data_IF_253934920149
#
_entry.id   IF_253934920149
#
_cell.length_a   1.000
_cell.length_b   1.000
_cell.length_c   1.000
_cell.angle_alpha   90.00
_cell.angle_beta   90.00
_cell.angle_gamma   90.00
#
_symmetry.space_group_name_H-M   'P 1'
#
loop_
_entity.id
_entity.type
_entity.pdbx_description
1 polymer ?
#
# COMPACT_ATOMS: atom_id res chain seq x y z
N UNK A 1 -35.29 7.70 -4.81
CA UNK A 1 -34.50 7.79 -4.05
C UNK A 1 -32.83 7.82 -5.13
N UNK A 2 -32.04 8.37 -4.80
CA UNK A 2 -31.13 8.68 -5.77
C UNK A 2 -29.58 7.63 -5.18
N UNK A 3 -28.99 6.93 -6.30
CA UNK A 3 -27.80 6.25 -6.06
C UNK A 3 -26.87 7.29 -6.07
N UNK A 4 -25.89 6.97 -5.19
CA UNK A 4 -24.93 7.65 -4.69
C UNK A 4 -23.34 7.12 -5.21
N UNK A 5 -22.50 7.96 -6.13
CA UNK A 5 -21.22 6.99 -6.34
C UNK A 5 -20.55 6.90 -5.20
N UNK A 6 -20.11 5.72 -4.88
CA UNK A 6 -19.28 5.39 -3.65
C UNK A 6 -17.38 5.91 -4.15
N UNK A 7 -17.30 6.56 -3.41
CA UNK A 7 -15.84 7.37 -3.57
C UNK A 7 -14.54 6.07 -3.28
N UNK A 8 -13.48 6.23 -3.88
CA UNK A 8 -12.48 4.87 -3.88
C UNK A 8 -11.32 5.92 -3.32
N UNK A 9 -10.31 5.01 -2.42
CA UNK A 9 -9.72 5.54 -1.67
C UNK A 9 -8.27 6.78 -2.74
N UNK A 10 -8.48 6.66 -3.45
CA UNK A 10 -7.82 7.87 -4.60
C UNK A 10 -8.60 9.60 -4.40
N UNK A 11 -10.11 9.26 -4.24
CA UNK A 11 -10.77 10.35 -3.51
C UNK A 11 -9.92 11.11 -2.15
N UNK A 12 -9.39 12.14 -2.18
CA UNK A 12 -8.84 12.88 -1.08
C UNK A 12 -10.51 13.23 -0.11
N UNK A 13 -11.31 13.43 -0.36
CA UNK A 13 -12.65 13.14 0.42
C UNK A 13 -12.23 12.41 1.64
N UNK A 14 -11.86 11.26 1.20
CA UNK A 14 -11.87 9.90 2.43
C UNK A 14 -10.81 10.25 3.51
N UNK A 15 -9.75 11.12 3.04
CA UNK A 15 -8.62 11.53 4.41
C UNK A 15 -8.68 12.84 5.17
N UNK A 16 -9.97 13.41 4.91
CA UNK A 16 -10.48 14.58 5.30
C UNK A 16 -11.42 14.37 6.69
N UNK A 17 -10.96 14.96 7.75
CA UNK A 17 -12.22 14.84 9.32
C UNK A 17 -13.78 15.65 8.60
N UNK A 18 -14.35 14.91 8.80
CA UNK A 18 -15.87 15.76 8.60
C UNK A 18 -16.39 16.61 9.33
N UNK A 19 -17.17 17.41 8.82
CA UNK A 19 -17.54 18.44 9.75
C UNK A 19 -19.23 18.51 10.59
N UNK A 20 -18.92 18.39 11.74
CA UNK A 20 -20.21 18.22 12.45
C UNK A 20 -21.56 18.58 11.83
N UNK A 21 -22.82 17.68 12.01
CA UNK A 21 -24.04 18.79 11.62
C UNK A 21 -24.40 19.66 12.56
N UNK A 22 -24.93 20.64 12.59
CA UNK A 22 -25.68 21.26 13.90
C UNK A 22 -27.04 20.82 13.65
N UNK A 23 -27.97 19.91 12.82
CA UNK A 23 -29.27 20.20 13.17
C UNK A 23 -29.71 19.23 12.02
N UNK A 24 -30.50 18.04 12.43
CA UNK A 24 -31.09 16.82 11.65
C UNK A 24 -32.37 17.99 10.61
N UNK A 25 -32.00 18.03 9.49
CA UNK A 25 -33.02 18.63 8.69
C UNK A 25 -33.23 18.01 7.71
N UNK A 26 -34.75 18.14 6.48
CA UNK A 26 -35.35 17.26 5.70
C UNK A 26 -34.05 17.00 4.75
N UNK A 27 -32.93 17.80 4.59
CA UNK A 27 -31.93 17.66 3.44
C UNK A 27 -31.35 16.15 4.18
N UNK A 28 -30.73 16.47 5.19
CA UNK A 28 -30.04 15.30 5.92
C UNK A 28 -30.72 14.15 6.19
N UNK A 29 -31.99 14.32 6.45
CA UNK A 29 -32.89 12.59 6.37
C UNK A 29 -32.82 12.43 4.73
N UNK A 30 -32.80 12.84 4.11
CA UNK A 30 -32.58 12.61 2.47
C UNK A 30 -31.68 11.61 2.54
N UNK A 31 -30.36 12.73 2.71
CA UNK A 31 -29.17 12.12 2.79
C UNK A 31 -28.84 10.78 3.23
N UNK A 32 -29.14 10.53 4.44
CA UNK A 32 -29.36 9.72 5.25
C UNK A 32 -29.72 8.28 4.40
N UNK A 33 -31.22 8.98 3.92
CA UNK A 33 -31.82 7.27 2.65
C UNK A 33 -31.43 7.09 1.48
N UNK A 34 -30.69 8.20 0.86
CA UNK A 34 -29.97 7.74 -0.53
C UNK A 34 -28.64 6.58 0.24
N UNK A 35 -27.80 7.52 1.24
CA UNK A 35 -27.04 6.51 2.07
C UNK A 35 -27.49 4.97 1.92
N UNK A 36 -28.21 4.73 2.56
CA UNK A 36 -28.74 3.44 3.21
C UNK A 36 -28.88 2.72 2.04
N UNK A 37 -29.59 3.14 1.12
CA UNK A 37 -30.22 2.93 -0.45
C UNK A 37 -28.78 2.44 -1.41
N UNK A 38 -27.82 3.23 -1.14
CA UNK A 38 -26.39 3.21 -2.01
C UNK A 38 -25.56 1.87 -1.22
N UNK A 39 -25.69 1.97 0.14
CA UNK A 39 -25.16 1.03 0.93
C UNK A 39 -25.32 -0.47 0.36
N UNK A 40 -26.79 -0.60 0.99
CA UNK A 40 -27.33 -2.22 0.16
C UNK A 40 -26.87 -2.59 -1.06
N UNK A 41 -27.20 -1.78 -2.08
CA UNK A 41 -27.09 -1.75 -3.63
C UNK A 41 -25.44 -2.18 -3.66
N UNK A 42 -24.24 -1.81 -2.71
CA UNK A 42 -23.24 -2.21 -3.12
C UNK A 42 -22.92 -3.67 -1.88
N UNK A 43 -23.66 -4.17 -1.29
CA UNK A 43 -24.08 -5.22 -0.90
C UNK A 43 -22.85 -5.30 0.82
N UNK A 44 -23.16 -3.41 1.13
CA UNK A 44 -22.28 -3.08 2.34
C UNK A 44 -23.23 -3.30 3.55
N UNK A 45 -22.36 -3.35 5.14
CA UNK A 45 -23.35 -3.26 6.10
C UNK A 45 -23.31 -1.96 6.73
N UNK A 46 -22.42 -0.82 6.10
CA UNK A 46 -22.40 0.06 6.85
C UNK A 46 -21.76 1.65 5.72
N UNK A 47 -22.18 2.60 5.73
CA UNK A 47 -21.82 3.74 4.82
C UNK A 47 -21.44 4.95 5.22
N UNK A 48 -20.38 5.90 5.85
CA UNK A 48 -19.82 6.72 5.96
C UNK A 48 -20.05 8.05 4.74
N UNK A 49 -20.89 9.03 5.26
CA UNK A 49 -20.98 10.14 4.60
C UNK A 49 -19.58 10.55 3.57
N UNK A 50 -18.54 10.71 3.85
CA UNK A 50 -17.14 10.44 3.40
C UNK A 50 -17.35 10.16 1.99
N UNK A 51 -17.62 8.75 2.43
CA UNK A 51 -17.73 8.09 1.14
C UNK A 51 -18.53 8.36 0.52
N UNK A 52 -19.23 9.01 -0.18
CA UNK A 52 -20.10 9.18 -0.93
C UNK A 52 -19.98 11.31 -1.21
N UNK A 53 -18.54 11.44 -1.31
CA UNK A 53 -18.16 12.85 -1.23
C UNK A 53 -19.00 13.89 -0.37
N UNK A 54 -19.51 13.49 0.73
CA UNK A 54 -20.42 14.32 1.46
C UNK A 54 -19.28 14.81 3.05
N UNK A 55 -18.56 15.59 3.06
CA UNK A 55 -17.60 15.96 4.30
C UNK A 55 -18.63 16.34 5.43
N UNK A 56 -19.54 15.41 5.81
CA UNK A 56 -19.84 15.80 6.88
C UNK A 56 -20.25 14.19 7.68
N UNK A 57 -20.58 14.34 9.38
CA UNK A 57 -20.63 13.46 10.00
C UNK A 57 -21.98 12.45 10.57
N UNK A 58 -21.89 11.47 9.25
CA UNK A 58 -23.19 11.10 9.07
C UNK A 58 -22.90 9.38 8.76
N UNK A 59 -23.57 8.38 9.27
CA UNK A 59 -23.15 7.07 9.18
C UNK A 59 -24.77 6.05 8.93
N UNK A 60 -24.65 5.35 8.37
CA UNK A 60 -25.93 4.32 8.02
C UNK A 60 -24.77 2.60 8.37
N UNK A 61 -25.90 2.24 8.88
CA UNK A 61 -25.26 0.65 9.27
C UNK A 61 -26.31 -0.06 9.69
N UNK A 62 -26.34 -1.18 8.82
CA UNK A 62 -27.25 -2.13 8.53
C UNK A 62 -26.58 -3.70 8.86
N UNK A 63 -26.41 -4.23 10.16
CA UNK A 63 -26.29 -5.54 10.15
C UNK A 63 -27.49 -6.49 10.29
N UNK A 64 -28.52 -6.67 9.68
CA UNK A 64 -29.52 -7.59 9.88
C UNK A 64 -30.57 -7.48 10.69
N UNK A 65 -30.79 -6.54 11.99
CA UNK A 65 -31.58 -6.27 12.75
C UNK A 65 -32.58 -4.95 12.36
N UNK A 66 -32.21 -4.13 11.25
CA UNK A 66 -32.89 -2.96 10.74
C UNK A 66 -31.30 -1.56 10.99
N UNK A 67 -31.64 -0.94 9.90
CA UNK A 67 -30.80 0.24 10.06
C UNK A 67 -30.82 1.25 11.17
N UNK A 68 -29.20 1.39 11.88
CA UNK A 68 -28.95 2.52 12.46
C UNK A 68 -28.63 3.72 11.51
N UNK A 69 -29.33 5.00 11.61
CA UNK A 69 -29.24 6.15 11.62
C UNK A 69 -28.40 7.13 12.37
N UNK A 70 -27.22 7.70 12.27
CA UNK A 70 -26.28 8.45 12.96
C UNK A 70 -26.32 9.35 12.28
N UNK A 71 -26.36 10.37 13.11
CA UNK A 71 -25.76 11.75 13.01
C UNK A 71 -24.61 12.07 14.01
N UNK A 72 -23.82 12.64 13.57
CA UNK A 72 -22.78 13.05 14.69
C UNK A 72 -22.34 11.84 15.77
N UNK A 73 -22.07 10.83 15.34
CA UNK A 73 -21.55 9.45 16.23
C UNK A 73 -20.14 10.12 17.05
N UNK A 74 -20.12 9.55 18.18
CA UNK A 74 -19.15 9.88 19.12
C UNK A 74 -19.22 8.44 19.81
N UNK A 75 -17.82 7.78 19.47
CA UNK A 75 -17.80 6.74 20.37
C UNK A 75 -17.40 7.48 22.15
N UNK A 76 -18.49 6.74 23.09
CA UNK A 76 -18.13 7.04 24.04
C UNK A 76 -17.12 6.46 25.31
N UNK A 77 -17.81 5.02 24.87
CA UNK A 77 -16.68 3.98 25.65
C UNK A 77 -16.55 3.10 25.01
N UNK A 78 -15.44 2.12 25.19
CA UNK A 78 -14.78 1.35 24.54
C UNK A 78 -14.36 -0.01 25.84
N UNK A 79 -14.50 -1.41 25.43
CA UNK A 79 -13.80 -2.21 26.39
C UNK A 79 -12.50 -2.05 26.56
N UNK A 80 -12.08 -2.85 27.48
CA UNK A 80 -10.80 -2.88 27.54
C UNK A 80 -10.59 -4.55 26.52
N UNK A 81 -10.79 -4.92 26.37
CA UNK A 81 -10.63 -6.17 25.56
C UNK A 81 -11.18 -5.99 23.88
N UNK A 82 -10.12 -6.49 23.11
CA UNK A 82 -10.03 -5.97 21.68
C UNK A 82 -9.80 -7.82 20.98
N UNK A 83 -10.39 -7.51 19.58
CA UNK A 83 -10.39 -8.62 19.31
C UNK A 83 -9.94 -8.19 17.31
N UNK A 84 -8.69 -9.05 16.98
CA UNK A 84 -8.63 -8.99 15.50
C UNK A 84 -9.30 -9.84 14.64
N UNK A 85 -10.01 -8.97 13.73
CA UNK A 85 -10.94 -9.59 12.48
C UNK A 85 -10.86 -8.69 11.17
N UNK A 86 -11.83 -9.67 10.14
CA UNK A 86 -11.23 -9.02 8.90
C UNK A 86 -12.24 -8.07 9.03
N UNK A 87 -11.89 -6.83 8.23
CA UNK A 87 -12.84 -5.88 7.77
C UNK A 87 -12.43 -5.39 6.39
N UNK A 88 -13.96 -5.17 5.84
CA UNK A 88 -13.81 -4.84 3.98
C UNK A 88 -14.32 -3.17 3.65
N UNK A 89 -14.04 -2.39 3.07
CA UNK A 89 -14.81 -1.14 2.69
C UNK A 89 -14.97 -1.18 1.72
N UNK A 90 -16.52 -0.33 1.24
CA UNK A 90 -17.32 0.05 -0.05
C UNK A 90 -16.07 1.26 -0.71
N UNK A 91 -15.37 1.78 0.01
CA UNK A 91 -14.11 2.37 -0.45
C UNK A 91 -12.87 2.03 -0.91
N UNK A 92 -12.61 0.99 -0.89
CA UNK A 92 -11.64 0.17 -0.87
C UNK A 92 -11.72 -0.88 -1.82
N UNK A 93 -12.37 -1.41 -2.66
CA UNK A 93 -13.21 -2.59 -3.18
C UNK A 93 -12.19 -3.55 -3.43
N UNK A 94 -12.26 -5.08 -3.29
CA UNK A 94 -11.29 -5.85 -3.47
C UNK A 94 -10.46 -6.70 -2.49
N UNK A 95 -10.50 -5.35 -1.24
CA UNK A 95 -9.54 -6.12 -0.33
C UNK A 95 -10.28 -5.93 1.19
N UNK A 96 -9.31 -7.00 1.82
CA UNK A 96 -9.94 -6.86 3.22
C UNK A 96 -8.81 -6.80 4.25
N UNK A 97 -8.63 -6.50 5.28
CA UNK A 97 -7.58 -6.64 6.48
C UNK A 97 -8.17 -6.60 8.10
N UNK A 98 -7.40 -7.42 8.55
CA UNK A 98 -7.03 -7.35 9.84
C UNK A 98 -7.18 -6.47 10.39
N UNK A 99 -8.19 -5.96 11.18
CA UNK A 99 -8.47 -4.33 12.81
C UNK A 99 -8.42 -5.46 13.64
N UNK A 100 -7.66 -4.89 14.48
CA UNK A 100 -7.84 -4.64 15.99
C UNK A 100 -8.77 -3.98 16.46
N UNK A 101 -9.77 -4.30 16.93
CA UNK A 101 -10.73 -3.49 17.50
C UNK A 101 -11.19 -3.68 18.98
N UNK A 102 -12.09 -3.05 19.93
CA UNK A 102 -12.38 -3.23 21.38
C UNK A 102 -14.22 -3.77 21.06
N UNK A 103 -14.11 -5.33 21.69
CA UNK A 103 -15.24 -5.95 21.26
C UNK A 103 -16.43 -5.43 21.75
N UNK A 104 -16.76 -4.15 22.20
CA UNK A 104 -17.75 -3.70 22.79
C UNK A 104 -17.66 -1.77 22.70
N UNK A 105 -18.34 -1.59 22.10
CA UNK A 105 -18.91 0.43 21.92
C UNK A 105 -19.85 0.81 22.73
N UNK A 106 -19.54 2.24 22.76
CA UNK A 106 -21.05 2.85 23.55
C UNK A 106 -20.67 4.11 22.21
N UNK A 107 -21.73 4.39 21.55
CA UNK A 107 -21.96 5.07 20.48
C UNK A 107 -22.88 6.46 20.88
N UNK A 108 -22.83 7.38 20.84
CA UNK A 108 -23.64 8.73 21.67
C UNK A 108 -23.56 9.04 19.89
N UNK A 109 -24.85 9.01 19.68
CA UNK A 109 -25.30 10.00 18.04
C UNK A 109 -26.77 10.95 18.32
N UNK A 110 -26.65 11.53 17.33
CA UNK A 110 -28.41 12.36 17.20
C UNK A 110 -29.09 10.82 16.37
N UNK A 111 -30.55 10.37 16.40
CA UNK A 111 -30.89 9.86 15.45
C UNK A 111 -31.36 10.46 14.50
N UNK A 112 -32.44 9.90 13.45
CA UNK A 112 -33.05 10.39 12.26
C UNK A 112 -34.09 11.99 12.53
N UNK A 113 -34.43 11.69 13.97
CA UNK A 113 -35.53 12.88 14.31
C UNK A 113 -34.50 14.16 14.93
N UNK A 114 -33.38 13.85 15.14
CA UNK A 114 -32.38 14.96 15.57
C UNK A 114 -32.41 14.59 17.14
N UNK A 115 -32.97 13.35 18.29
CA UNK A 115 -33.05 13.23 19.34
C UNK A 115 -31.42 12.57 19.81
N UNK A 116 -31.29 12.96 20.97
CA UNK A 116 -29.60 11.93 21.36
C UNK A 116 -30.33 10.43 21.43
N UNK A 117 -29.42 9.58 20.75
CA UNK A 117 -29.47 8.28 21.39
C UNK A 117 -28.25 7.52 21.09
N UNK A 118 -28.24 6.79 22.06
CA UNK A 118 -27.14 5.82 22.41
C UNK A 118 -27.30 4.23 21.55
N UNK A 119 -26.25 3.76 21.39
CA UNK A 119 -25.92 2.55 20.68
C UNK A 119 -25.09 1.19 21.30
N UNK A 120 -25.44 0.64 21.93
CA UNK A 120 -24.28 -0.23 22.62
C UNK A 120 -24.23 -1.45 21.12
N UNK A 121 -23.18 -1.32 20.71
CA UNK A 121 -22.40 -2.51 19.90
C UNK A 121 -21.25 -3.36 20.45
N UNK A 122 -21.75 -4.63 20.32
CA UNK A 122 -20.80 -5.86 20.20
C UNK A 122 -20.21 -6.59 19.10
N UNK A 123 -19.51 -7.76 18.94
CA UNK A 123 -19.01 -7.83 17.78
C UNK A 123 -19.19 -7.03 16.58
N UNK A 124 -19.86 -7.76 15.45
CA UNK A 124 -19.62 -6.85 14.42
C UNK A 124 -20.99 -5.84 14.22
N UNK A 125 -21.49 -5.39 15.01
CA UNK A 125 -22.21 -3.97 15.09
C UNK A 125 -21.11 -3.14 15.92
N UNK A 126 -20.14 -3.42 16.78
CA UNK A 126 -19.14 -2.60 17.41
C UNK A 126 -18.16 -2.22 16.13
N UNK A 127 -17.75 -3.55 15.52
CA UNK A 127 -16.57 -3.40 14.69
C UNK A 127 -17.34 -2.58 13.27
N UNK A 128 -18.28 -2.45 12.74
CA UNK A 128 -19.50 -1.64 12.03
C UNK A 128 -18.94 -0.11 12.70
N UNK A 129 -19.86 0.20 13.70
CA UNK A 129 -19.54 1.87 14.05
C UNK A 129 -17.93 2.30 14.15
N UNK A 130 -17.21 1.67 14.87
CA UNK A 130 -15.67 1.53 14.56
C UNK A 130 -15.18 2.33 13.49
N UNK A 131 -15.63 1.18 12.09
CA UNK A 131 -15.13 1.70 10.98
C UNK A 131 -15.96 2.76 10.59
N UNK A 132 -17.03 2.82 10.52
CA UNK A 132 -17.63 4.14 9.97
C UNK A 132 -17.02 5.49 10.98
N UNK A 133 -17.09 5.44 11.90
CA UNK A 133 -16.49 6.58 12.82
C UNK A 133 -15.16 7.36 12.29
N UNK A 134 -14.13 6.09 12.02
CA UNK A 134 -12.66 6.03 11.36
C UNK A 134 -13.04 6.70 10.18
N UNK A 135 -13.59 6.43 9.68
CA UNK A 135 -14.40 7.39 7.64
C UNK A 135 -14.37 8.53 8.37
N UNK A 136 -15.46 9.23 9.44
CA UNK A 136 -15.90 10.51 9.73
C UNK A 136 -14.47 11.54 10.13
N UNK A 137 -13.27 10.47 10.40
CA UNK A 137 -11.99 11.35 10.91
C UNK A 137 -11.32 11.01 10.03
N UNK A 138 -11.58 10.81 8.99
CA UNK A 138 -10.66 10.68 7.90
C UNK A 138 -9.52 9.32 7.56
N UNK A 139 -9.39 8.08 8.27
CA UNK A 139 -9.20 7.01 8.64
C UNK A 139 -9.77 5.99 7.88
N UNK A 140 -8.84 5.31 6.94
CA UNK A 140 -9.30 4.48 6.51
C UNK A 140 -8.63 2.83 7.20
N UNK A 141 -9.39 1.74 7.09
CA UNK A 141 -9.65 0.65 7.62
C UNK A 141 -7.55 0.50 7.27
N UNK A 142 -7.50 -0.02 6.35
CA UNK A 142 -5.58 -0.21 5.32
C UNK A 142 -5.16 0.97 6.54
N UNK A 143 -5.26 1.86 7.47
CA UNK A 143 -4.36 2.78 8.41
C UNK A 143 -4.29 2.06 9.50
N UNK A 144 -5.03 1.28 9.59
CA UNK A 144 -4.95 0.47 11.05
C UNK A 144 -4.67 -1.08 10.77
N UNK A 145 -4.74 -1.39 9.76
CA UNK A 145 -4.73 -3.01 8.99
C UNK A 145 -3.77 -3.24 9.53
N UNK A 146 -3.20 -4.69 10.23
CA UNK A 146 -2.19 -5.33 10.68
C UNK A 146 -1.64 -5.93 9.18
N UNK A 147 -2.95 -6.93 8.86
CA UNK A 147 -1.98 -7.52 6.91
C UNK A 147 -3.74 -7.50 6.27
N UNK A 148 -3.31 -7.37 4.98
CA UNK A 148 -4.19 -6.91 3.66
C UNK A 148 -3.93 -7.87 3.14
N UNK A 149 -5.56 -8.57 3.01
CA UNK A 149 -5.72 -9.60 1.85
C UNK A 149 -6.80 -9.19 0.70
N UNK A 150 -6.94 -9.64 -0.40
CA UNK A 150 -7.61 -9.69 -1.68
C UNK A 150 -8.79 -10.75 -1.31
N UNK A 151 -9.98 -10.10 -1.65
CA UNK A 151 -11.09 -10.96 -2.07
C UNK A 151 -10.74 -11.94 -3.63
N UNK A 152 -10.35 -13.14 -3.21
CA UNK A 152 -10.48 -13.70 -4.31
C UNK A 152 -11.66 -14.24 -4.67
N UNK A 153 -12.23 -14.22 -6.50
CA UNK A 153 -13.60 -14.52 -6.41
C UNK A 153 -14.00 -15.88 -5.96
N UNK A 154 -14.65 -16.16 -6.08
CA UNK A 154 -15.25 -17.67 -5.29
C UNK A 154 -15.51 -18.69 -6.55
N UNK A 155 -15.48 -18.15 -7.39
CA UNK A 155 -15.45 -19.75 -9.16
C UNK A 155 -13.56 -19.93 -8.93
N UNK A 156 -13.05 -18.88 -8.97
CA UNK A 156 -11.09 -18.40 -9.16
C UNK A 156 -10.73 -20.00 -7.85
N UNK A 157 -11.25 -19.88 -6.54
CA UNK A 157 -10.79 -20.32 -5.88
C UNK A 157 -11.30 -21.75 -5.71
N UNK A 158 -12.70 -22.21 -6.21
CA UNK A 158 -12.76 -23.60 -6.72
C UNK A 158 -12.21 -24.02 -7.58
N UNK A 159 -11.59 -23.42 -8.47
CA UNK A 159 -11.14 -23.99 -10.24
C UNK A 159 -9.73 -23.94 -9.44
N UNK A 160 -8.91 -23.70 -8.41
CA UNK A 160 -7.59 -23.91 -8.12
C UNK A 160 -7.49 -24.47 -7.10
N UNK A 161 -8.43 -24.76 -6.14
CA UNK A 161 -8.52 -25.48 -5.36
C UNK A 161 -8.84 -27.33 -5.75
N UNK A 162 -9.72 -27.33 -6.92
CA UNK A 162 -8.67 -28.66 -7.72
C UNK A 162 -8.07 -29.39 -8.49
N UNK A 163 -7.19 -27.66 -8.36
CA UNK A 163 -6.12 -28.39 -9.18
C UNK A 163 -5.31 -28.78 -8.00
N UNK A 164 -4.29 -30.20 -8.59
CA UNK A 164 -3.49 -30.87 -7.78
C UNK A 164 -1.88 -30.00 -8.34
N UNK A 165 -1.69 -29.26 -7.77
CA UNK A 165 -0.62 -28.16 -8.16
C UNK A 165 0.34 -28.33 -7.36
N UNK A 166 1.89 -28.43 -7.73
CA UNK A 166 2.97 -28.46 -6.89
C UNK A 166 3.68 -27.01 -6.56
N UNK A 167 4.10 -26.04 -6.05
CA UNK A 167 4.83 -25.01 -6.60
C UNK A 167 6.35 -25.00 -5.67
N UNK A 168 7.67 -24.83 -5.94
CA UNK A 168 8.32 -23.75 -5.23
C UNK A 168 8.21 -22.86 -5.03
N UNK A 169 8.82 -21.43 -3.94
CA UNK A 169 8.14 -20.42 -3.85
C UNK A 169 10.24 -19.69 -3.37
N UNK A 170 10.09 -18.50 -4.01
CA UNK A 170 11.38 -17.90 -4.08
C UNK A 170 11.17 -16.39 -4.17
N UNK A 171 11.32 -16.05 -2.52
CA UNK A 171 11.15 -14.53 -2.21
C UNK A 171 11.66 -14.09 -0.92
N UNK A 172 11.63 -13.16 -0.82
CA UNK A 172 12.91 -12.51 0.68
C UNK A 172 12.09 -11.26 1.18
N UNK A 173 11.75 -10.11 0.73
CA UNK A 173 11.05 -8.88 1.09
C UNK A 173 9.38 -9.10 1.85
N UNK A 174 8.67 -8.42 2.50
CA UNK A 174 7.41 -8.37 2.68
C UNK A 174 6.68 -8.49 1.18
N UNK A 175 7.24 -8.13 0.24
CA UNK A 175 6.45 -7.61 -1.05
C UNK A 175 6.15 -9.17 -1.80
N UNK A 176 7.06 -10.10 -1.04
CA UNK A 176 6.79 -11.38 -1.67
C UNK A 176 5.54 -12.87 -0.80
N UNK A 177 5.25 -11.47 0.55
CA UNK A 177 4.39 -12.35 1.54
C UNK A 177 3.07 -12.91 1.19
N UNK A 178 2.36 -11.78 0.35
CA UNK A 178 0.93 -11.84 -0.29
C UNK A 178 0.88 -13.04 -1.33
N UNK A 179 1.78 -12.93 -2.23
CA UNK A 179 2.14 -14.34 -2.96
C UNK A 179 2.08 -15.48 -2.80
N UNK A 180 3.11 -16.00 -1.78
CA UNK A 180 3.16 -17.06 -0.89
C UNK A 180 2.01 -17.38 -0.21
N UNK A 181 1.29 -16.38 0.18
CA UNK A 181 0.14 -16.65 1.30
C UNK A 181 -0.99 -17.24 -0.20
N UNK A 182 -1.12 -16.35 -0.76
CA UNK A 182 -2.39 -16.65 -1.78
C UNK A 182 -2.28 -17.99 -2.59
N UNK A 183 -0.57 -18.01 -2.96
CA UNK A 183 -1.26 -19.82 -3.06
C UNK A 183 -0.74 -20.68 -2.39
N UNK A 184 -0.74 -20.89 -1.03
CA UNK A 184 -1.75 -21.57 0.01
C UNK A 184 -2.80 -21.63 0.39
N UNK A 185 -3.58 -20.57 0.67
CA UNK A 185 -4.89 -20.18 0.49
C UNK A 185 -5.94 -20.90 -0.90
N UNK A 186 -5.04 -20.44 -2.24
CA UNK A 186 -6.07 -21.06 -3.57
C UNK A 186 -5.53 -22.92 -2.87
N UNK A 187 -4.83 -23.27 -2.10
CA UNK A 187 -4.69 -25.14 -2.39
C UNK A 187 -3.64 -25.48 -2.97
N UNK A 188 -2.43 -25.03 -3.83
CA UNK A 188 -1.76 -24.93 -4.24
C UNK A 188 -0.40 -25.20 -3.07
N UNK A 189 0.60 -26.48 -3.59
CA UNK A 189 1.30 -27.45 -2.75
C UNK A 189 2.49 -26.40 -2.28
N UNK A 190 2.83 -25.88 -1.54
CA UNK A 190 4.73 -25.20 -1.25
C UNK A 190 5.03 -26.33 -0.26
N UNK A 191 5.58 -27.00 -0.81
CA UNK A 191 6.16 -27.82 0.39
C UNK A 191 7.97 -27.06 0.08
N UNK A 192 8.46 -26.57 -0.70
CA UNK A 192 9.89 -25.73 -0.36
C UNK A 192 9.79 -24.38 -0.75
N UNK A 193 10.39 -23.33 0.15
CA UNK A 193 10.57 -22.04 -0.14
C UNK A 193 12.34 -22.03 0.30
N UNK A 194 12.55 -20.61 -0.85
CA UNK A 194 13.70 -20.69 -0.98
C UNK A 194 13.91 -19.10 -0.73
N UNK A 195 14.71 -18.75 0.14
CA UNK A 195 15.05 -17.19 0.14
C UNK A 195 16.24 -16.11 0.47
N UNK A 196 16.50 -15.18 0.64
CA UNK A 196 18.15 -15.07 0.74
C UNK A 196 18.83 -15.09 2.50
N UNK A 197 19.83 -15.70 2.57
CA UNK A 197 20.41 -16.02 4.04
C UNK A 197 20.06 -14.98 4.77
N UNK A 198 20.09 -14.89 6.03
CA UNK A 198 20.00 -13.95 6.99
C UNK A 198 21.11 -12.75 6.96
N UNK A 199 20.64 -11.37 7.20
CA UNK A 199 21.26 -10.45 7.22
C UNK A 199 21.89 -9.54 8.17
N UNK A 200 22.44 -9.19 8.40
CA UNK A 200 22.57 -8.04 9.82
C UNK A 200 22.28 -6.98 9.43
N UNK A 201 21.36 -6.85 11.00
CA UNK A 201 19.93 -5.63 10.67
C UNK A 201 20.96 -5.24 11.70
N UNK A 202 20.42 -3.43 11.22
CA UNK A 202 20.55 -2.55 12.81
C UNK A 202 22.15 -2.17 12.82
N UNK A 203 22.20 -0.81 13.81
CA UNK A 203 23.42 -0.83 14.62
C UNK A 203 24.15 -1.65 14.95
N UNK A 204 23.33 -2.82 15.63
CA UNK A 204 24.16 -3.55 16.72
C UNK A 204 24.03 -4.69 15.60
N UNK A 205 24.27 -5.29 14.38
CA UNK A 205 24.00 -6.08 13.21
C UNK A 205 23.93 -7.08 14.04
N UNK A 206 22.70 -7.24 14.62
CA UNK A 206 21.44 -8.80 14.67
C UNK A 206 21.45 -9.08 13.38
N UNK A 207 21.78 -10.68 13.52
CA UNK A 207 20.96 -11.70 12.16
C UNK A 207 19.66 -11.61 11.94
N UNK A 208 18.64 -11.08 10.70
CA UNK A 208 17.76 -10.79 10.91
C UNK A 208 17.06 -12.05 9.56
N UNK A 209 16.70 -13.12 9.84
CA UNK A 209 15.59 -13.84 9.01
C UNK A 209 14.90 -12.87 8.00
N UNK A 210 14.68 -13.34 6.52
CA UNK A 210 14.03 -12.83 5.62
C UNK A 210 12.34 -12.93 5.98
N UNK A 211 11.75 -11.60 5.87
CA UNK A 211 10.27 -11.73 6.26
C UNK A 211 9.36 -12.77 5.82
N UNK A 212 9.97 -13.59 4.51
CA UNK A 212 9.48 -15.07 4.04
C UNK A 212 10.00 -15.90 4.76
N UNK A 213 11.17 -16.26 5.02
CA UNK A 213 12.11 -16.95 6.38
C UNK A 213 11.15 -17.24 7.42
N UNK A 214 10.53 -15.77 7.95
CA UNK A 214 9.84 -16.27 9.39
C UNK A 214 8.41 -16.80 9.01
N UNK A 215 7.91 -16.56 8.03
CA UNK A 215 6.70 -16.84 7.61
C UNK A 215 6.41 -18.46 7.55
N UNK A 216 7.20 -18.57 6.10
CA UNK A 216 7.65 -20.30 6.13
C UNK A 216 8.17 -20.65 6.89
N UNK A 217 8.38 -20.85 7.90
CA UNK A 217 9.07 -21.59 9.15
C UNK A 217 7.75 -21.56 9.93
N UNK A 218 6.77 -20.68 10.00
CA UNK A 218 5.54 -20.74 10.66
C UNK A 218 4.60 -21.59 10.20
N UNK A 219 4.23 -21.79 8.74
CA UNK A 219 3.83 -22.64 8.20
C UNK A 219 4.14 -24.00 8.05
N UNK A 220 5.78 -24.13 8.80
CA UNK A 220 6.12 -26.20 8.75
C UNK A 220 6.32 -26.48 7.58
N UNK A 221 6.82 -24.97 6.56
CA UNK A 221 7.62 -25.30 5.49
C UNK A 221 8.85 -25.26 5.11
N UNK A 222 9.88 -26.11 4.35
CA UNK A 222 10.90 -26.38 4.23
C UNK A 222 11.54 -25.16 3.39
N UNK A 223 12.42 -24.94 4.41
CA UNK A 223 13.52 -23.26 3.88
C UNK A 223 14.51 -23.75 3.49
N UNK A 224 14.82 -23.76 2.17
CA UNK A 224 16.60 -23.43 1.90
C UNK A 224 17.09 -21.33 1.79
N UNK A 225 18.31 -21.16 1.89
CA UNK A 225 18.78 -20.13 1.90
C UNK A 225 20.46 -20.06 1.47
N UNK A 226 20.11 -20.76 0.16
CA UNK A 226 21.41 -20.44 -0.94
C UNK A 226 22.05 -18.98 -1.04
N UNK A 227 23.34 -18.63 -1.05
CA UNK A 227 24.17 -17.58 -1.10
C UNK A 227 24.65 -16.62 -2.30
N UNK A 228 23.74 -17.38 -3.17
CA UNK A 228 23.94 -17.20 -4.63
C UNK A 228 24.66 -18.29 -5.11
N UNK A 229 25.06 -19.05 -4.38
CA UNK A 229 26.00 -20.29 -4.83
C UNK A 229 24.42 -21.19 -5.21
N UNK A 230 24.59 -22.08 -6.50
CA UNK A 230 23.14 -22.99 -6.97
C UNK A 230 24.24 -24.48 -6.16
N UNK A 231 24.42 -25.09 -5.29
CA UNK A 231 25.16 -25.84 -5.47
C UNK A 231 24.28 -27.31 -5.42
N UNK A 232 24.92 -28.97 -5.89
CA UNK A 232 24.15 -29.28 -6.47
C UNK A 232 23.20 -30.06 -5.74
N UNK A 233 23.04 -29.91 -4.02
CA UNK A 233 22.49 -30.51 -3.07
C UNK A 233 21.44 -29.69 -3.29
N UNK A 234 20.53 -28.23 -3.30
CA UNK A 234 19.80 -27.16 -3.68
C UNK A 234 18.98 -27.31 -4.98
N UNK A 235 19.51 -27.96 -5.88
CA UNK A 235 19.06 -28.31 -7.53
C UNK A 235 18.66 -29.64 -7.18
N UNK A 236 19.41 -30.50 -6.24
CA UNK A 236 18.51 -31.82 -6.14
C UNK A 236 17.27 -31.77 -5.44
N UNK A 237 16.80 -31.06 -4.05
CA UNK A 237 15.68 -30.61 -3.27
C UNK A 237 15.47 -30.05 -4.29
N UNK A 238 15.37 -29.34 -5.16
CA UNK A 238 14.02 -28.38 -6.58
C UNK A 238 13.26 -29.61 -6.82
N UNK A 239 14.37 -30.03 -7.82
CA UNK A 239 14.00 -31.72 -8.90
C UNK A 239 13.54 -32.68 -7.70
N UNK A 240 13.47 -32.90 -6.28
CA UNK A 240 12.91 -33.84 -5.71
C UNK A 240 11.46 -33.63 -5.06
N UNK A 241 10.95 -31.94 -5.19
CA UNK A 241 9.83 -31.81 -5.24
C UNK A 241 8.68 -31.83 -6.60
N UNK A 242 9.35 -31.98 -7.33
CA UNK A 242 8.69 -32.35 -9.10
C UNK A 242 7.79 -31.04 -9.17
N UNK A 243 8.19 -30.13 -9.55
CA UNK A 243 7.20 -28.92 -8.87
C UNK A 243 6.69 -28.40 -10.68
N UNK A 244 5.56 -28.59 -10.62
CA UNK A 244 4.83 -27.87 -11.75
C UNK A 244 4.98 -26.02 -11.94
N UNK A 245 4.90 -25.35 -10.71
CA UNK A 245 5.66 -24.19 -11.10
C UNK A 245 7.09 -23.63 -10.10
N UNK A 246 7.91 -22.86 -11.08
CA UNK A 246 8.98 -22.06 -9.90
C UNK A 246 8.46 -21.07 -9.83
N UNK A 247 7.76 -20.11 -8.46
CA UNK A 247 7.21 -18.51 -8.51
C UNK A 247 8.16 -17.70 -8.02
N UNK A 248 8.97 -16.44 -8.61
CA UNK A 248 9.69 -15.41 -7.82
C UNK A 248 8.86 -14.45 -7.51
N UNK A 249 8.74 -13.53 -6.42
CA UNK A 249 8.76 -12.52 -6.30
C UNK A 249 9.89 -11.90 -5.30
N UNK A 250 10.81 -10.59 -5.89
CA UNK A 250 11.99 -10.06 -5.59
C UNK A 250 12.56 -11.14 -4.85
N UNK A 251 13.17 -12.37 -5.19
CA UNK A 251 14.27 -12.71 -4.91
C UNK A 251 15.61 -12.27 -4.89
N UNK A 252 15.79 -11.62 -5.72
CA UNK A 252 17.64 -10.91 -6.01
C UNK A 252 18.40 -11.51 -6.11
N UNK A 253 18.20 -13.13 -6.70
CA UNK A 253 19.31 -13.75 -7.41
C UNK A 253 19.00 -14.51 -8.63
N UNK A 254 19.93 -14.37 -9.47
CA UNK A 254 20.04 -14.86 -10.90
C UNK A 254 19.82 -16.64 -10.34
N UNK A 255 18.49 -16.97 -11.04
CA UNK A 255 18.20 -18.46 -11.38
C UNK A 255 18.91 -18.92 -12.33
N UNK A 256 20.05 -19.96 -12.24
CA UNK A 256 20.78 -20.99 -13.68
C UNK A 256 20.21 -21.56 -14.41
N UNK A 257 20.20 -21.53 -15.53
CA UNK A 257 19.12 -22.40 -16.06
C UNK A 257 18.42 -23.96 -16.28
N UNK A 258 19.67 -24.79 -15.28
CA UNK A 258 19.36 -25.85 -14.55
C UNK A 258 18.26 -26.14 -13.77
N UNK A 259 17.79 -24.68 -12.92
CA UNK A 259 16.49 -24.29 -11.89
C UNK A 259 15.28 -23.87 -13.31
N UNK A 260 15.84 -23.21 -14.25
CA UNK A 260 14.82 -22.32 -15.00
C UNK A 260 14.06 -23.69 -15.66
N UNK A 261 14.58 -24.87 -16.05
CA UNK A 261 14.27 -25.73 -16.70
C UNK A 261 13.35 -27.07 -15.95
N UNK A 262 13.27 -26.73 -14.30
CA UNK A 262 13.01 -27.86 -13.59
C UNK A 262 11.42 -28.11 -13.95
N UNK A 263 10.93 -26.80 -13.89
CA UNK A 263 8.87 -26.70 -13.72
C UNK A 263 8.34 -27.45 -14.90
N UNK A 264 7.49 -28.35 -14.53
CA UNK A 264 6.55 -28.45 -15.84
C UNK A 264 6.22 -27.24 -16.69
N UNK A 265 5.74 -26.08 -16.37
CA UNK A 265 4.99 -24.99 -16.72
C UNK A 265 6.18 -23.71 -16.99
N UNK A 266 7.09 -23.87 -15.98
CA UNK A 266 8.13 -22.98 -16.29
C UNK A 266 8.11 -21.84 -14.85
N UNK A 267 9.35 -21.00 -14.40
CA UNK A 267 9.49 -20.19 -13.65
C UNK A 267 8.69 -18.94 -14.06
N UNK A 268 8.04 -18.52 -13.11
CA UNK A 268 7.05 -17.68 -12.91
C UNK A 268 7.72 -16.01 -12.17
N UNK A 269 8.06 -14.98 -13.18
CA UNK A 269 7.99 -13.89 -11.59
C UNK A 269 7.09 -12.78 -11.74
N UNK A 270 6.71 -12.61 -10.22
CA UNK A 270 6.12 -11.57 -10.28
C UNK A 270 6.53 -10.37 -10.19
N UNK A 271 6.71 -9.30 -11.06
CA UNK A 271 7.30 -7.86 -11.10
C UNK A 271 6.64 -6.58 -11.07
N UNK A 272 6.88 -5.70 -10.42
CA UNK A 272 6.34 -4.75 -9.84
C UNK A 272 6.47 -3.57 -10.44
N UNK A 273 5.94 -3.72 -11.77
CA UNK A 273 5.81 -2.52 -12.58
C UNK A 273 5.08 -3.22 -14.30
N UNK A 274 4.82 -2.42 -15.39
CA UNK A 274 4.05 -2.51 -16.71
C UNK A 274 5.09 -2.91 -17.36
N UNK A 275 5.63 -4.23 -18.05
CA UNK A 275 6.96 -4.45 -18.51
C UNK A 275 6.31 -4.31 -19.87
N UNK A 276 7.54 -3.68 -21.05
CA UNK A 276 9.06 -3.89 -20.51
C UNK A 276 9.61 -2.62 -19.91
N UNK A 277 8.72 -1.61 -19.49
CA UNK A 277 8.91 -0.46 -18.54
C UNK A 277 9.98 -1.08 -17.52
N UNK A 278 10.69 -0.11 -17.38
CA UNK A 278 11.44 -0.16 -15.55
C UNK A 278 11.74 -1.96 -14.98
N UNK A 279 12.44 -2.57 -16.23
CA UNK A 279 13.36 -4.14 -16.06
C UNK A 279 14.27 -3.31 -14.96
N UNK A 280 14.69 -4.19 -14.04
CA UNK A 280 15.61 -4.50 -12.84
C UNK A 280 15.06 -4.40 -11.33
N UNK A 281 15.98 -4.18 -10.62
CA UNK A 281 15.84 -4.30 -8.70
C UNK A 281 15.15 -3.28 -8.50
N UNK A 282 14.78 -2.08 -9.13
CA UNK A 282 13.65 -1.32 -7.99
C UNK A 282 12.92 -0.37 -8.79
N UNK A 283 11.95 -1.00 -9.42
CA UNK A 283 11.02 -0.78 -10.74
C UNK A 283 9.83 0.34 -9.82
N UNK A 284 8.98 -0.01 -8.31
CA UNK A 284 8.33 1.12 -7.97
C UNK A 284 9.54 1.96 -7.43
N UNK A 285 10.34 2.15 -7.00
CA UNK A 285 11.34 3.63 -6.55
C UNK A 285 11.47 4.57 -8.37
N UNK A 286 11.45 3.96 -9.04
CA UNK A 286 11.92 4.46 -10.63
C UNK A 286 10.92 5.18 -10.94
N UNK A 287 9.07 4.02 -10.56
CA UNK A 287 8.15 4.43 -11.40
C UNK A 287 8.03 6.07 -10.73
N UNK A 288 7.93 5.99 -9.43
CA UNK A 288 7.69 7.04 -8.71
C UNK A 288 8.10 8.05 -8.74
N UNK A 289 9.87 8.32 -8.85
CA UNK A 289 10.71 9.54 -9.55
C UNK A 289 10.39 9.66 -10.87
N UNK A 290 9.90 8.69 -12.13
CA UNK A 290 9.46 9.37 -13.01
C UNK A 290 8.57 10.24 -12.82
N UNK A 291 7.80 10.48 -12.13
CA UNK A 291 6.07 10.63 -12.03
C UNK A 291 4.89 10.14 -12.53
N UNK A 292 5.33 8.82 -12.36
CA UNK A 292 4.12 8.36 -13.09
C UNK A 292 2.94 8.59 -12.42
N UNK A 293 1.76 8.12 -12.89
CA UNK A 293 0.48 8.41 -12.38
C UNK A 293 -0.24 6.86 -12.34
N UNK A 294 0.25 6.22 -12.60
CA UNK A 294 -0.42 4.59 -13.19
C UNK A 294 0.58 3.71 -13.45
N UNK A 295 0.78 2.59 -12.24
CA UNK A 295 1.68 1.63 -11.94
C UNK A 295 1.02 0.31 -12.45
N UNK A 296 1.74 -1.01 -12.73
CA UNK A 296 0.77 -2.21 -12.18
C UNK A 296 1.85 -3.25 -11.84
N UNK A 297 1.90 -4.73 -12.26
CA UNK A 297 2.15 -6.10 -11.79
C UNK A 297 2.50 -6.92 -13.51
N UNK A 298 3.30 -7.10 -13.79
CA UNK A 298 3.26 -8.01 -15.14
C UNK A 298 3.68 -9.41 -14.30
N UNK A 299 3.25 -10.72 -14.97
CA UNK A 299 3.59 -11.83 -14.22
C UNK A 299 4.28 -12.22 -15.81
N UNK A 300 5.27 -12.53 -15.91
CA UNK A 300 6.46 -13.33 -16.90
C UNK A 300 7.00 -14.72 -16.86
N UNK A 301 7.36 -15.26 -17.60
CA UNK A 301 8.19 -16.29 -17.77
C UNK A 301 9.46 -16.03 -17.56
N UNK A 302 9.95 -16.67 -16.70
CA UNK A 302 11.39 -16.34 -16.34
C UNK A 302 12.54 -16.49 -17.81
N UNK A 303 13.61 -15.58 -18.08
CA UNK A 303 14.14 -15.82 -19.17
C UNK A 303 16.00 -15.64 -18.67
N UNK A 304 16.78 -15.90 -18.82
CA UNK A 304 18.50 -15.67 -18.53
C UNK A 304 18.93 -13.99 -18.67
N UNK A 305 17.80 -13.59 -19.61
CA UNK A 305 18.35 -12.15 -19.35
C UNK A 305 16.92 -11.68 -18.44
N UNK A 306 17.51 -10.07 -17.39
CA UNK A 306 16.81 -9.78 -16.62
C UNK A 306 15.71 -9.13 -16.93
N UNK A 307 14.72 -9.28 -16.28
CA UNK A 307 13.04 -9.22 -16.41
C UNK A 307 12.55 -8.92 -17.98
N UNK A 308 13.52 -10.05 -18.92
CA UNK A 308 13.00 -9.86 -20.17
C UNK A 308 12.24 -11.20 -21.36
N UNK A 309 11.86 -11.83 -20.28
CA UNK A 309 10.90 -13.17 -20.50
C UNK A 309 9.32 -12.74 -20.73
N UNK A 310 8.53 -13.88 -21.59
CA UNK A 310 7.31 -13.41 -22.31
C UNK A 310 6.65 -13.01 -21.09
N UNK A 311 5.50 -12.06 -21.42
CA UNK A 311 4.36 -11.81 -20.32
C UNK A 311 3.19 -12.49 -20.91
N UNK A 312 2.92 -12.81 -19.35
CA UNK A 312 1.51 -13.98 -19.07
C UNK A 312 0.34 -12.40 -19.30
N UNK A 313 0.41 -12.26 -17.90
CA UNK A 313 -0.85 -11.13 -17.62
C UNK A 313 -0.03 -10.14 -16.74
N UNK A 314 -0.60 -8.98 -17.18
CA UNK A 314 -0.36 -7.43 -16.30
C UNK A 314 -2.02 -7.02 -15.80
N UNK A 315 -1.37 -6.20 -14.82
CA UNK A 315 -2.30 -5.32 -14.27
C UNK A 315 -2.23 -4.32 -13.84
N UNK A 316 -2.64 -3.33 -14.00
CA UNK A 316 -2.68 -1.96 -13.65
C UNK A 316 -3.59 -1.29 -12.33
N UNK A 317 -2.78 -0.41 -11.99
CA UNK A 317 -3.38 0.95 -10.71
C UNK A 317 -2.89 2.25 -10.73
N UNK A 318 -3.44 3.38 -10.42
CA UNK A 318 -3.25 4.22 -9.90
C UNK A 318 -2.51 5.04 -8.82
N UNK A 319 -1.24 5.70 -9.31
CA UNK A 319 -0.36 6.04 -8.12
C UNK A 319 -1.05 7.22 -7.73
N UNK A 320 -1.38 7.46 -6.21
CA UNK A 320 -1.46 8.26 -5.81
C UNK A 320 -1.27 9.65 -5.50
N UNK A 321 -1.10 10.98 -5.70
CA UNK A 321 -0.37 11.92 -5.55
C UNK A 321 0.73 12.31 -4.84
N UNK A 322 -0.31 11.69 -3.89
CA UNK A 322 1.45 11.73 -2.43
C UNK A 322 1.64 10.40 -1.64
N UNK A 323 1.12 9.34 -2.64
CA UNK A 323 1.23 7.99 -2.38
C UNK A 323 3.06 7.56 -2.20
N UNK A 324 3.37 7.27 -1.64
CA UNK A 324 4.62 6.42 -1.16
C UNK A 324 5.53 5.21 -1.73
N UNK A 325 6.30 5.05 -1.76
CA UNK A 325 6.80 3.95 -2.21
C UNK A 325 6.42 2.77 -0.99
N UNK A 326 6.24 3.14 0.33
CA UNK A 326 6.10 2.22 0.84
C UNK A 326 4.63 1.62 0.79
N UNK A 327 3.81 2.66 0.79
CA UNK A 327 2.39 2.31 0.69
C UNK A 327 1.59 1.95 -0.97
N UNK A 328 2.80 2.32 -2.34
CA UNK A 328 2.45 1.71 -3.16
C UNK A 328 2.80 0.19 -3.71
N UNK A 329 4.28 -0.06 -2.56
CA UNK A 329 4.52 -1.66 -2.44
C UNK A 329 3.69 -2.42 -1.63
N UNK A 330 3.10 -2.26 -1.17
CA UNK A 330 1.81 -2.75 -0.14
C UNK A 330 0.50 -3.20 -1.16
N UNK A 331 0.21 -2.05 -2.03
CA UNK A 331 -0.85 -2.31 -3.11
C UNK A 331 -0.64 -2.96 -4.26
N UNK A 332 1.12 -3.16 -5.04
CA UNK A 332 1.60 -3.59 -5.73
C UNK A 332 1.91 -5.35 -5.69
N UNK A 333 2.04 -5.50 -4.33
CA UNK A 333 2.25 -7.01 -3.88
C UNK A 333 1.19 -7.65 -3.61
N UNK A 334 -0.03 -7.11 -3.63
CA UNK A 334 -1.41 -7.99 -2.92
C UNK A 334 -1.89 -7.98 -4.82
N UNK A 335 -1.76 -6.74 -5.39
CA UNK A 335 -1.98 -6.94 -6.97
C UNK A 335 -1.29 -7.68 -7.78
N UNK A 336 0.16 -7.86 -7.10
CA UNK A 336 0.88 -9.31 -7.95
C UNK A 336 0.53 -10.65 -7.40
N UNK A 337 -0.09 -11.00 -6.23
CA UNK A 337 -0.56 -12.00 -5.56
C UNK A 337 -1.52 -12.66 -6.77
N UNK A 338 -2.57 -11.57 -6.93
CA UNK A 338 -4.26 -11.70 -7.29
C UNK A 338 -3.43 -12.52 -8.92
N UNK A 339 -2.81 -11.48 -9.78
CA UNK A 339 -2.34 -11.64 -11.32
C UNK A 339 -1.18 -13.07 -11.62
N UNK A 340 -0.76 -13.19 -10.06
CA UNK A 340 0.10 -14.33 -10.27
C UNK A 340 -1.44 -15.66 -10.12
N UNK A 341 -1.80 -16.20 -9.88
CA UNK A 341 -3.58 -16.93 -9.49
C UNK A 341 -3.90 -17.32 -10.27
N UNK A 342 -4.15 -15.87 -11.32
CA UNK A 342 -4.89 -16.12 -12.20
C UNK A 342 -3.75 -16.41 -13.69
N UNK A 343 -2.94 -16.07 -13.97
CA UNK A 343 -1.63 -16.53 -15.05
C UNK A 343 -1.29 -17.44 -14.57
N UNK A 344 -1.46 -18.59 -13.13
CA UNK A 344 -1.43 -20.35 -12.97
C UNK A 344 -2.18 -20.51 -13.90
N UNK A 345 -3.70 -20.03 -13.16
CA UNK A 345 -5.14 -20.74 -13.62
C UNK A 345 -5.20 -21.07 -15.20
N UNK A 346 -4.77 -19.78 -16.06
CA UNK A 346 -4.62 -19.50 -17.29
C UNK A 346 -3.80 -20.23 -18.34
N UNK A 347 -2.50 -20.51 -17.31
CA UNK A 347 -1.67 -21.49 -17.76
C UNK A 347 -1.93 -22.85 -17.79
N UNK A 348 -2.43 -23.40 -16.62
CA UNK A 348 -2.71 -24.83 -16.43
C UNK A 348 -4.00 -25.27 -17.34
N UNK A 349 -5.17 -23.93 -17.58
CA UNK A 349 -6.28 -24.74 -18.25
C UNK A 349 -5.67 -24.28 -20.20
N UNK A 350 -4.43 -23.75 -20.24
CA UNK A 350 -3.93 -23.94 -21.66
C UNK A 350 -4.23 -22.69 -22.20
N UNK A 351 -4.80 -21.73 -21.86
CA UNK A 351 -5.24 -20.69 -22.08
C UNK A 351 -4.19 -19.37 -22.11
N UNK A 352 -3.37 -19.57 -21.41
CA UNK A 352 -2.42 -18.59 -21.20
C UNK A 352 -1.84 -17.91 -22.70
N UNK A 353 -1.85 -16.07 -22.60
CA UNK A 353 -0.75 -15.69 -23.75
C UNK A 353 0.99 -15.57 -23.54
N UNK A 354 1.60 -16.24 -24.52
CA UNK A 354 3.09 -16.01 -23.66
C UNK A 354 3.44 -14.52 -25.05
N UNK A 355 3.27 -13.47 -24.52
CA UNK A 355 3.29 -11.86 -25.03
C UNK A 355 4.86 -11.94 -25.35
N UNK A 356 5.53 -11.74 -26.63
CA UNK A 356 7.17 -11.52 -26.16
C UNK A 356 6.98 -9.69 -25.63
N UNK A 357 8.18 -9.33 -24.87
CA UNK A 357 8.46 -7.97 -24.55
C UNK A 357 8.93 -7.09 -25.81
N UNK A 358 8.50 -5.76 -26.15
CA UNK A 358 8.93 -5.06 -26.89
C UNK A 358 10.07 -4.43 -26.56
N UNK A 359 11.12 -4.49 -27.02
CA UNK A 359 12.68 -4.40 -26.72
C UNK A 359 13.02 -3.02 -27.06
N UNK A 360 11.81 -2.32 -27.99
CA UNK A 360 12.22 -0.45 -27.85
C UNK A 360 11.75 0.19 -26.88
N UNK A 361 10.15 -0.44 -26.44
CA UNK A 361 9.73 0.52 -25.07
C UNK A 361 10.39 0.13 -24.17
N UNK A 362 11.34 -0.98 -24.04
CA UNK A 362 12.05 -1.02 -22.30
C UNK A 362 12.30 -0.07 -21.52
N UNK A 363 12.87 0.00 -20.63
CA UNK A 363 13.49 1.14 -19.45
C UNK A 363 13.85 0.02 -18.30
N UNK A 364 15.09 0.69 -17.83
CA UNK A 364 15.60 0.13 -16.64
C UNK A 364 15.70 0.57 -15.22
N UNK A 365 15.20 -0.28 -14.48
CA UNK A 365 15.05 0.66 -13.11
C UNK A 365 16.11 -0.12 -12.41
N UNK A 366 17.07 0.82 -12.54
CA UNK A 366 18.43 0.85 -11.69
C UNK A 366 18.53 1.06 -10.58
N UNK A 367 19.30 0.29 -9.56
CA UNK A 367 19.33 0.57 -8.36
C UNK A 367 20.10 1.93 -7.78
N UNK A 368 19.54 2.51 -6.52
CA UNK A 368 19.87 3.37 -6.00
C UNK A 368 21.09 3.93 -5.92
N UNK A 369 22.02 5.23 -6.48
CA UNK A 369 23.53 5.44 -6.33
C UNK A 369 23.39 6.18 -5.08
N UNK A 370 24.48 5.77 -4.66
CA UNK A 370 25.21 6.85 -3.21
C UNK A 370 24.79 8.70 -3.80
N UNK A 371 24.23 9.28 -3.06
CA UNK A 371 23.94 10.74 -3.18
C UNK A 371 22.88 10.58 -4.24
N UNK A 372 22.14 9.84 -4.70
CA UNK A 372 20.75 10.07 -5.53
C UNK A 372 19.49 10.43 -4.27
N UNK A 373 19.72 10.37 -3.21
CA UNK A 373 19.00 10.73 -1.82
C UNK A 373 19.04 12.29 -1.64
N UNK A 374 20.02 12.76 -2.21
CA UNK A 374 20.28 14.09 -1.65
C UNK A 374 19.33 15.15 -2.80
N UNK A 375 18.09 15.71 -1.75
CA UNK A 375 17.63 16.83 -2.33
C UNK A 375 18.33 17.76 -2.61
N UNK A 376 18.02 17.92 -4.07
CA UNK A 376 18.47 19.53 -5.03
C UNK A 376 17.26 20.10 -4.90
N UNK A 377 17.58 20.92 -3.93
CA UNK A 377 16.27 22.53 -4.31
C UNK A 377 16.17 23.16 -5.32
N UNK A 378 17.38 23.28 -6.23
CA UNK A 378 16.87 23.91 -7.58
C UNK A 378 16.16 23.23 -8.57
N UNK A 379 16.09 21.95 -7.98
CA UNK A 379 14.38 21.17 -8.89
C UNK A 379 13.05 21.72 -8.88
N UNK A 380 12.09 21.19 -9.94
CA UNK A 380 10.94 21.33 -9.28
C UNK A 380 10.10 21.02 -7.87
N UNK A 381 9.38 21.83 -7.63
CA UNK A 381 8.55 21.16 -6.46
C UNK A 381 8.24 19.71 -6.76
N UNK A 382 7.77 19.70 -7.94
CA UNK A 382 7.18 18.05 -8.27
C UNK A 382 8.35 17.28 -8.73
N UNK A 383 9.69 17.38 -9.12
CA UNK A 383 10.14 16.36 -8.73
C UNK A 383 10.45 16.25 -7.35
N UNK A 384 11.02 17.12 -6.33
CA UNK A 384 11.33 17.07 -5.42
C UNK A 384 10.59 16.17 -4.62
N UNK A 385 9.11 16.41 -4.81
CA UNK A 385 7.68 15.55 -4.28
C UNK A 385 7.82 14.23 -4.83
N UNK A 386 8.30 14.14 -5.75
CA UNK A 386 8.31 12.48 -6.48
C UNK A 386 9.50 11.55 -5.99
N UNK A 387 10.52 12.21 -5.66
CA UNK A 387 12.10 11.94 -4.67
C UNK A 387 11.80 11.84 -3.49
N UNK A 388 11.29 12.91 -2.72
CA UNK A 388 10.68 12.38 -1.19
C UNK A 388 9.59 10.80 -1.14
N UNK A 389 8.79 10.68 -1.71
CA UNK A 389 7.58 9.83 -1.66
C UNK A 389 8.43 8.52 -2.29
N UNK A 390 8.91 8.53 -3.03
CA UNK A 390 10.23 7.55 -3.62
C UNK A 390 11.28 6.80 -2.89
N UNK A 391 11.51 7.50 -2.03
CA UNK A 391 12.26 7.21 -0.57
C UNK A 391 11.69 7.12 0.68
N UNK A 392 10.37 7.15 0.72
CA UNK A 392 9.96 6.92 2.06
C UNK A 392 8.88 5.62 2.12
N UNK A 393 9.30 4.85 3.15
CA UNK A 393 9.98 4.86 4.51
C UNK A 393 11.46 4.75 4.30
N UNK A 394 12.19 4.34 3.43
CA UNK A 394 13.54 4.13 3.28
C UNK A 394 13.81 4.42 2.08
N UNK A 395 15.26 4.72 1.90
CA UNK A 395 16.20 5.57 2.60
C UNK A 395 15.85 6.79 3.38
N UNK A 396 14.94 7.18 2.85
CA UNK A 396 14.60 8.48 2.72
C UNK A 396 15.62 9.78 2.52
N UNK A 397 14.06 10.37 1.52
CA UNK A 397 15.91 12.02 0.83
C UNK A 397 16.08 12.56 2.09
N UNK A 398 17.12 13.45 1.72
CA UNK A 398 18.10 14.20 2.53
C UNK A 398 18.46 15.36 2.29
N UNK A 399 18.33 16.23 3.07
CA UNK A 399 18.82 17.63 3.02
C UNK A 399 19.79 18.50 4.11
N UNK A 400 20.53 19.17 4.08
CA UNK A 400 20.76 20.15 5.28
C UNK A 400 19.82 21.53 5.88
N UNK A 401 19.51 21.47 6.85
CA UNK A 401 19.35 22.55 7.69
C UNK A 401 20.53 23.50 8.73
N UNK A 402 20.91 24.46 7.89
CA UNK A 402 22.52 24.99 8.37
C UNK A 402 23.81 23.60 8.15
N UNK A 403 24.47 23.75 9.79
CA UNK A 403 24.94 22.39 9.56
C UNK A 403 24.57 20.71 9.95
N UNK A 404 23.07 20.85 10.22
CA UNK A 404 22.79 19.23 10.73
C UNK A 404 21.95 19.11 9.39
N UNK A 405 22.50 17.67 9.19
CA UNK A 405 22.16 16.88 7.86
C UNK A 405 20.33 16.05 8.35
N UNK A 406 19.52 16.11 7.81
CA UNK A 406 18.12 15.92 8.07
C UNK A 406 17.35 15.07 7.50
N UNK A 407 16.39 14.42 7.32
CA UNK A 407 15.60 13.35 6.28
C UNK A 407 14.24 14.22 6.25
N UNK A 408 13.89 14.04 4.89
CA UNK A 408 12.44 14.80 4.49
C UNK A 408 11.72 13.61 4.17
N UNK A 409 10.55 13.00 5.20
CA UNK A 409 10.13 12.27 4.78
C UNK A 409 8.65 12.26 3.90
N UNK A 410 8.00 13.24 4.25
CA UNK A 410 6.99 13.50 3.69
C UNK A 410 6.61 14.45 3.02
N UNK A 411 6.16 15.25 1.76
CA UNK A 411 5.80 16.39 1.12
C UNK A 411 4.33 16.20 0.38
N UNK A 412 3.38 17.62 0.25
CA UNK A 412 2.78 17.75 -0.53
C UNK A 412 2.87 19.27 -1.22
N UNK A 413 2.40 18.60 -2.90
CA UNK A 413 2.32 20.37 -3.84
C UNK A 413 0.68 20.49 -3.10
N UNK A 414 1.99 21.95 -3.48
CA UNK A 414 0.95 23.54 -2.94
C UNK A 414 0.00 23.96 -4.21
N UNK A 415 -1.06 23.84 -3.96
CA UNK A 415 -2.31 24.49 -4.57
C UNK A 415 -1.62 25.23 -5.75
N UNK A 416 -1.94 24.70 -7.39
CA UNK A 416 -1.73 26.61 -7.78
C UNK A 416 -2.15 27.25 -7.82
N UNK A 417 -3.55 27.30 -7.02
CA UNK A 417 -3.99 28.78 -6.71
C UNK A 417 -3.29 29.60 -6.15
N UNK A 418 -2.38 28.81 -4.78
CA UNK A 418 -1.68 29.59 -3.92
C UNK A 418 -0.60 30.41 -4.56
N UNK A 419 -1.14 32.03 -4.21
CA UNK A 419 -0.47 33.30 -5.02
C UNK A 419 0.52 33.76 -3.80
N UNK A 420 1.80 33.30 -4.16
CA UNK A 420 2.97 34.60 -3.27
C UNK A 420 3.86 35.29 -4.59
N UNK A 421 4.20 36.13 -4.29
CA UNK A 421 5.33 36.19 -5.17
C UNK A 421 6.95 35.68 -4.69
N UNK A 422 6.86 34.43 -5.16
CA UNK A 422 8.33 33.80 -6.00
C UNK A 422 8.63 33.83 -6.67
N UNK A 423 8.25 35.14 -7.47
CA UNK A 423 9.53 35.13 -8.78
C UNK A 423 10.37 35.69 -8.31
N UNK A 424 12.31 35.02 -8.26
CA UNK A 424 13.15 35.42 -7.59
C UNK A 424 13.19 34.75 -6.16
N UNK A 425 12.29 33.75 -5.72
CA UNK A 425 13.06 33.29 -4.33
C UNK A 425 13.87 31.89 -4.67
N UNK A 426 15.13 32.32 -3.95
CA UNK A 426 16.30 31.01 -3.56
C UNK A 426 15.75 29.92 -3.35
N UNK A 427 16.59 29.13 -3.95
CA UNK A 427 15.68 27.44 -3.93
C UNK A 427 16.20 26.96 -2.64
N UNK A 428 15.33 26.20 -1.64
CA UNK A 428 15.57 26.18 -0.85
C UNK A 428 15.20 27.10 0.31
N UNK A 429 15.03 28.49 0.35
CA UNK A 429 14.64 29.02 1.48
C UNK A 429 13.07 29.06 1.83
N UNK A 430 13.08 28.94 3.00
CA UNK A 430 11.13 28.54 3.73
C UNK A 430 10.76 29.99 3.81
N UNK A 431 9.76 30.18 3.19
CA UNK A 431 8.70 31.29 3.07
C UNK A 431 7.36 31.13 3.30
N UNK A 432 7.50 30.53 4.70
CA UNK A 432 6.01 30.56 5.30
C UNK A 432 5.68 28.94 5.92
N UNK A 433 4.93 29.22 6.77
CA UNK A 433 4.04 27.92 7.58
C UNK A 433 2.94 28.21 7.42
N UNK A 434 2.22 26.99 6.59
CA UNK A 434 0.65 26.91 7.22
C UNK A 434 0.21 25.11 7.57
N UNK A 435 -0.65 25.37 8.70
CA UNK A 435 -1.01 24.56 9.77
C UNK A 435 0.11 23.51 10.12
N UNK A 436 0.59 22.75 10.02
CA UNK A 436 1.89 21.76 10.60
C UNK A 436 2.74 21.82 9.72
N UNK A 437 2.82 22.12 8.34
CA UNK A 437 3.89 22.45 7.15
C UNK A 437 4.68 23.50 7.32
N UNK A 438 6.19 23.18 6.47
CA UNK A 438 6.62 24.42 6.21
C UNK A 438 7.09 24.74 4.47
N UNK A 439 6.44 25.88 4.32
CA UNK A 439 6.64 25.73 2.59
C UNK A 439 7.87 26.60 2.69
N UNK A 440 8.51 25.98 1.19
CA UNK A 440 9.68 25.76 0.81
C UNK A 440 10.16 26.12 -0.69
N UNK A 441 10.67 27.13 -1.08
CA UNK A 441 10.89 27.27 -2.69
C UNK A 441 11.97 26.49 -3.35
N UNK A 442 11.09 26.00 -4.24
CA UNK A 442 11.60 25.11 -5.53
C UNK A 442 12.42 26.25 -6.59
N UNK A 443 13.42 25.53 -7.86
CA UNK A 443 13.91 25.99 -8.72
C UNK A 443 12.74 26.52 -9.65
N UNK A 444 11.44 25.62 -9.48
CA UNK A 444 10.27 25.79 -10.15
C UNK A 444 9.19 25.24 -8.79
N UNK A 445 8.29 26.49 -8.36
CA UNK A 445 7.17 25.99 -7.69
C UNK A 445 7.48 26.26 -6.03
N UNK A 446 6.58 25.94 -4.93
CA UNK A 446 6.66 25.96 -3.79
C UNK A 446 6.27 24.87 -3.45
N UNK A 447 6.87 23.72 -2.59
CA UNK A 447 6.52 22.49 -1.73
C UNK A 447 6.50 22.69 -0.60
N UNK A 448 5.33 21.94 0.33
CA UNK A 448 5.29 22.09 1.24
C UNK A 448 5.71 20.58 1.93
N UNK A 449 6.82 20.62 2.88
CA UNK A 449 7.05 20.03 3.46
C UNK A 449 6.60 19.97 4.89
N UNK A 450 5.95 18.25 5.18
CA UNK A 450 4.90 17.78 5.80
C UNK A 450 6.05 17.29 7.17
N UNK A 451 6.30 16.46 6.83
CA UNK A 451 7.15 15.66 7.82
C UNK A 451 8.64 15.63 8.20
N UNK A 452 9.24 15.73 8.53
CA UNK A 452 11.12 15.75 8.70
C UNK A 452 11.73 14.61 9.99
N UNK A 453 12.98 14.59 10.01
CA UNK A 453 13.82 13.65 10.58
C UNK A 453 15.28 13.93 10.91
N UNK A 454 15.25 14.70 12.12
CA UNK A 454 16.58 15.65 12.59
C UNK A 454 17.59 14.03 12.72
N UNK A 455 18.76 14.27 12.46
CA UNK A 455 19.96 12.97 13.35
C UNK A 455 19.75 12.75 14.24
N UNK A 456 19.43 11.31 14.76
CA UNK A 456 19.35 10.97 15.50
C UNK A 456 18.16 11.28 16.62
N UNK A 457 16.89 11.83 16.07
CA UNK A 457 15.77 12.37 16.49
C UNK A 457 14.69 11.50 16.22
N UNK A 458 13.35 11.64 16.54
CA UNK A 458 12.47 10.46 15.70
C UNK A 458 11.23 11.39 14.88
N UNK A 459 10.71 10.67 14.01
CA UNK A 459 10.21 11.60 13.02
C UNK A 459 9.24 13.12 13.64
N UNK A 460 8.59 13.68 13.06
CA UNK A 460 8.22 14.87 13.76
C UNK A 460 8.01 15.99 12.55
N UNK A 461 6.73 16.71 12.72
CA UNK A 461 6.37 17.83 11.85
C UNK A 461 6.74 18.45 11.62
N UNK A 462 7.21 19.44 10.23
CA UNK A 462 8.22 20.21 9.73
C UNK A 462 8.11 21.36 10.33
N UNK A 463 6.87 22.11 10.88
CA UNK A 463 6.05 23.34 11.72
C UNK A 463 7.25 22.51 13.08
N UNK A 464 7.05 21.73 14.17
CA UNK A 464 7.55 21.43 15.29
C UNK A 464 8.98 21.58 15.44
N UNK A 465 9.47 21.38 13.49
CA UNK A 465 11.45 21.24 13.63
C UNK A 465 11.56 22.51 14.03
N UNK A 466 11.20 23.43 13.21
CA UNK A 466 11.01 24.85 13.19
C UNK A 466 11.03 25.71 14.41
N UNK A 467 9.92 25.28 15.02
CA UNK A 467 9.74 25.83 16.08
C UNK A 467 10.45 25.99 17.56
N UNK A 468 11.28 24.89 17.09
CA UNK A 468 12.37 24.41 18.36
C UNK A 468 13.98 25.46 17.93
N UNK A 469 14.10 25.97 16.57
CA UNK A 469 15.18 26.44 15.73
C UNK A 469 14.40 28.03 15.23
N UNK A 470 14.19 28.91 15.51
CA UNK A 470 13.80 30.23 15.45
C UNK A 470 14.74 31.03 15.37
N UNK A 471 15.78 31.11 15.78
CA UNK A 471 17.31 31.76 15.49
C UNK A 471 18.19 31.12 14.35
N UNK A 472 17.26 29.56 13.72
CA UNK A 472 18.06 29.15 13.02
C UNK A 472 18.36 29.86 11.08
N UNK A 473 18.60 29.21 10.40
CA UNK A 473 18.58 28.85 9.04
C UNK A 473 17.29 29.49 8.59
N UNK A 474 17.24 30.19 7.35
CA UNK A 474 16.00 30.48 6.84
C UNK A 474 16.09 29.21 5.92
N UNK A 475 17.14 28.91 5.58
CA UNK A 475 16.74 27.54 4.05
C UNK A 475 17.28 26.32 4.49
N UNK A 476 16.37 25.41 3.75
CA UNK A 476 17.33 24.47 3.62
C UNK A 476 18.44 24.24 2.71
N UNK A 477 19.43 23.69 2.96
CA UNK A 477 20.77 23.26 1.57
C UNK A 477 21.33 21.92 1.10
N UNK A 478 22.16 22.02 0.70
CA UNK A 478 22.82 20.96 -0.22
C UNK A 478 23.73 20.49 0.90
N UNK A 479 24.12 19.20 0.94
CA UNK A 479 24.69 18.26 1.80
C UNK A 479 26.35 17.96 1.35
#
# INVERSE_FOLDING_TARGET
>A
MAQLEIRTFDDPVLRKKAKPVPRVSKSVKKTLDDMLDSMHKASGIGLAAPQIGIPKRLVVIDVGEGPYFLVNPEIVYESEETEVDWEGCLSWPGFIGEVERPVRVLVKALDRDGRTTWVEGEGILARALCHEIDHLDGIMFVDRAITIAEIVPEELEEELEQMDLTCVFMGSPEFSLPSLEALIEAGIKVPLVITQPDRPYGRKKVLKATPVKERATELGIQVLTPDGSWPPEVISTIREVEPDFIVVAAFGQKLPEEVLDIPKYGCLNVHPSLLPKYRGGNPIQRQIMAGETESGVSIMYMDPNVDAGDICLQKSLTIGPNETLGSLEKRLSVLGAQALLEAIASIYSGNSSRTPQDEKAKTVAFHLKPGEEIIDWTRSAQEIHNLVRALSPAPGAVTSFGDERIKIWETELVDSNFQGDFDNCIPGTIVGTCDSKVLVCCGDGVLAVTQVQPAGKNRMSAKAFLAGRQKGPNKFGQL
#
